data_IF_589230980382
#
_entry.id   IF_589230980382
#
_cell.length_a   1.000
_cell.length_b   1.000
_cell.length_c   1.000
_cell.angle_alpha   90.00
_cell.angle_beta   90.00
_cell.angle_gamma   90.00
#
_symmetry.space_group_name_H-M   'P 1'
#
loop_
_entity.id
_entity.type
_entity.pdbx_description
1 polymer ?
#
# COMPACT_ATOMS: atom_id res chain seq x y z
N UNK A 1 -5.87 -37.22 -5.10
CA UNK A 1 -4.86 -36.85 -6.28
C UNK A 1 -4.71 -35.25 -6.11
N UNK A 2 -3.82 -34.70 -6.69
CA UNK A 2 -3.31 -33.03 -5.96
C UNK A 2 -2.98 -32.63 -7.44
N UNK A 3 -4.18 -31.81 -8.05
CA UNK A 3 -3.36 -31.29 -9.22
C UNK A 3 -2.74 -30.38 -9.29
N UNK A 4 -1.34 -29.96 -10.13
CA UNK A 4 -0.55 -29.02 -10.07
C UNK A 4 -1.52 -28.15 -10.91
N UNK A 5 -1.69 -26.84 -9.89
CA UNK A 5 -2.14 -25.32 -10.05
C UNK A 5 -0.07 -24.83 -11.19
N UNK A 6 -0.83 -25.14 -12.05
CA UNK A 6 0.26 -24.54 -13.22
C UNK A 6 0.45 -22.49 -12.94
N UNK A 7 1.00 -22.14 -12.43
CA UNK A 7 1.67 -20.52 -12.28
C UNK A 7 2.36 -20.20 -13.27
N UNK A 8 1.93 -20.06 -14.44
CA UNK A 8 2.26 -19.45 -15.60
C UNK A 8 1.77 -17.87 -16.09
N UNK A 9 2.13 -17.00 -15.24
CA UNK A 9 1.80 -15.64 -15.99
C UNK A 9 2.60 -15.04 -15.02
N UNK A 10 2.86 -13.96 -16.28
CA UNK A 10 3.80 -12.73 -15.83
C UNK A 10 3.01 -11.60 -15.28
N UNK A 11 3.39 -11.88 -13.75
CA UNK A 11 2.66 -10.79 -13.04
C UNK A 11 3.23 -9.33 -13.57
N UNK A 12 2.80 -8.38 -13.81
CA UNK A 12 2.68 -7.38 -13.77
C UNK A 12 3.29 -6.67 -12.51
N UNK A 13 4.97 -6.28 -12.80
CA UNK A 13 5.54 -6.03 -11.05
C UNK A 13 4.85 -4.90 -10.58
N UNK A 14 3.88 -4.12 -11.70
CA UNK A 14 3.42 -3.20 -11.06
C UNK A 14 2.33 -2.73 -10.08
N UNK A 15 1.45 -4.00 -9.87
CA UNK A 15 0.90 -4.43 -8.76
C UNK A 15 0.83 -5.65 -8.02
N UNK A 16 1.53 -4.67 -6.74
CA UNK A 16 1.62 -5.74 -6.06
C UNK A 16 0.55 -6.28 -4.87
N UNK A 17 0.07 -7.30 -4.75
CA UNK A 17 -0.91 -7.83 -3.52
C UNK A 17 -0.44 -8.37 -2.56
N UNK A 18 -0.73 -7.78 -1.36
CA UNK A 18 -0.84 -8.45 0.03
C UNK A 18 -2.36 -8.77 0.44
N UNK A 19 -1.66 -10.20 1.20
CA UNK A 19 -3.42 -10.76 1.92
C UNK A 19 -3.13 -10.41 3.15
N UNK A 20 -3.88 -10.52 3.87
CA UNK A 20 -4.05 -10.71 5.44
C UNK A 20 -5.59 -10.88 5.94
N UNK A 21 -5.69 -11.77 6.91
CA UNK A 21 -6.72 -11.85 7.67
C UNK A 21 -7.05 -11.20 8.76
N UNK A 22 -8.04 -10.70 8.54
CA UNK A 22 -8.51 -9.52 9.87
C UNK A 22 -8.98 -10.87 11.17
N UNK A 23 -8.14 -9.98 12.24
CA UNK A 23 -8.26 -11.49 13.54
C UNK A 23 -8.57 -10.36 14.40
N UNK A 24 -9.36 -11.39 15.41
CA UNK A 24 -10.57 -10.69 16.48
C UNK A 24 -9.52 -9.32 17.00
N UNK A 25 -8.35 -9.22 17.38
CA UNK A 25 -7.87 -7.78 17.66
C UNK A 25 -8.05 -6.60 17.25
N UNK A 26 -8.67 -7.04 15.79
CA UNK A 26 -8.43 -5.81 14.32
C UNK A 26 -9.55 -5.16 14.75
N UNK A 27 -10.83 -6.05 15.37
CA UNK A 27 -12.02 -5.32 15.75
C UNK A 27 -12.93 -4.79 16.75
N UNK A 28 -13.87 -4.14 16.92
CA UNK A 28 -14.37 -2.71 17.71
C UNK A 28 -15.58 -3.85 18.20
N UNK A 29 -16.12 -2.62 19.08
CA UNK A 29 -17.30 -2.82 20.00
C UNK A 29 -18.29 -2.92 19.45
N UNK A 30 -18.75 -2.40 17.63
CA UNK A 30 -19.38 -2.45 16.81
C UNK A 30 -20.03 -3.65 16.13
N UNK A 31 -18.31 -4.62 16.28
CA UNK A 31 -18.44 -5.84 15.58
C UNK A 31 -17.52 -6.08 14.41
N UNK A 32 -17.09 -4.72 14.03
CA UNK A 32 -16.51 -4.58 12.63
C UNK A 32 -15.00 -4.41 13.19
N UNK A 33 -14.43 -4.55 11.79
CA UNK A 33 -12.59 -3.93 12.11
C UNK A 33 -12.83 -2.14 12.38
N UNK A 34 -11.72 -1.85 13.67
CA UNK A 34 -11.65 -1.09 14.42
C UNK A 34 -11.07 0.25 12.39
N UNK A 35 -11.58 1.20 12.74
CA UNK A 35 -11.35 1.99 11.44
C UNK A 35 -9.82 2.46 11.16
N UNK A 36 -9.44 2.27 12.36
CA UNK A 36 -7.80 2.93 12.19
C UNK A 36 -6.72 1.58 11.92
N UNK A 37 -7.29 0.39 12.05
CA UNK A 37 -6.38 -0.32 11.31
C UNK A 37 -6.30 -0.94 9.98
N UNK A 38 -6.83 -0.18 8.95
CA UNK A 38 -6.37 0.10 7.80
C UNK A 38 -5.49 0.59 7.72
N UNK A 39 -5.15 1.83 8.17
CA UNK A 39 -3.99 2.18 8.26
C UNK A 39 -2.37 1.20 8.36
N UNK A 40 -2.67 0.41 9.38
CA UNK A 40 -1.95 -1.06 9.64
C UNK A 40 -1.90 -1.69 8.28
N UNK A 41 -2.84 -1.93 7.70
CA UNK A 41 -3.29 -3.11 6.52
C UNK A 41 -2.62 -2.23 5.37
N UNK A 42 -2.83 -0.81 5.35
CA UNK A 42 -1.46 -0.16 4.39
C UNK A 42 -0.62 -0.23 4.08
N UNK A 43 0.32 -0.33 5.18
CA UNK A 43 1.95 -0.85 5.75
C UNK A 43 2.00 -2.02 5.45
N UNK A 44 1.11 -2.78 5.58
CA UNK A 44 1.09 -4.71 4.83
C UNK A 44 1.39 -4.25 3.48
N UNK A 45 0.43 -3.89 2.48
CA UNK A 45 0.26 -3.52 1.26
C UNK A 45 1.89 -3.07 0.84
N UNK A 46 2.34 -1.72 1.45
CA UNK A 46 3.67 -1.19 1.22
C UNK A 46 4.51 -2.03 1.46
N UNK A 47 4.69 -2.27 2.36
CA UNK A 47 5.88 -3.46 3.24
C UNK A 47 5.96 -5.22 1.51
N UNK A 48 4.76 -5.32 1.42
CA UNK A 48 4.87 -6.52 0.69
C UNK A 48 4.92 -5.88 -0.80
N UNK A 49 4.65 -4.22 -1.30
CA UNK A 49 5.48 -3.69 -2.31
C UNK A 49 6.64 -3.52 -2.73
N UNK A 50 7.32 -3.36 -1.36
CA UNK A 50 8.75 -3.06 -1.53
C UNK A 50 9.62 -4.39 -1.83
N UNK A 51 9.22 -5.42 -1.68
CA UNK A 51 9.17 -7.09 -1.43
C UNK A 51 9.46 -7.61 -2.89
N UNK A 52 8.19 -6.59 -3.57
CA UNK A 52 7.96 -7.33 -5.26
C UNK A 52 9.13 -6.85 -6.02
N UNK A 53 9.26 -5.26 -5.34
CA UNK A 53 10.65 -4.81 -5.76
C UNK A 53 12.01 -5.27 -5.92
N UNK A 54 12.16 -6.38 -4.46
CA UNK A 54 13.37 -7.12 -4.39
C UNK A 54 13.84 -6.74 -3.41
N UNK A 55 13.75 -5.52 -2.50
CA UNK A 55 14.06 -4.51 -1.43
C UNK A 55 12.84 -5.12 -0.17
N UNK A 56 12.95 -4.65 0.84
CA UNK A 56 12.31 -4.19 2.10
C UNK A 56 12.21 -3.02 2.90
N UNK A 57 11.68 -2.84 3.58
CA UNK A 57 11.23 -1.52 4.25
C UNK A 57 12.77 -1.59 5.24
N UNK A 58 12.77 -2.51 6.05
CA UNK A 58 14.21 -3.16 6.85
C UNK A 58 15.45 -2.83 6.19
N UNK A 59 15.62 -3.36 4.78
CA UNK A 59 16.53 -2.70 4.20
C UNK A 59 17.02 -1.48 3.65
N UNK A 60 15.80 -0.88 3.45
CA UNK A 60 15.89 0.62 3.24
C UNK A 60 16.56 1.50 3.96
N UNK A 61 16.08 1.14 5.64
CA UNK A 61 16.72 1.74 7.02
C UNK A 61 18.31 1.21 6.91
N UNK A 62 18.76 0.38 6.79
CA UNK A 62 19.80 -0.44 6.98
C UNK A 62 20.64 0.30 6.06
N UNK A 63 20.17 0.80 5.06
CA UNK A 63 20.97 1.45 3.40
C UNK A 63 20.71 3.30 4.34
N UNK A 64 20.45 3.75 5.46
CA UNK A 64 19.82 4.67 6.06
C UNK A 64 19.23 5.31 5.84
N UNK A 65 18.12 4.99 5.04
CA UNK A 65 17.06 5.45 4.14
C UNK A 65 15.80 5.61 5.08
N UNK A 66 14.95 6.40 5.08
CA UNK A 66 13.74 6.26 6.48
C UNK A 66 12.58 7.15 6.26
N UNK A 67 11.19 6.34 5.84
CA UNK A 67 10.24 7.03 5.39
C UNK A 67 8.66 7.27 6.01
N UNK A 68 9.05 8.41 6.85
CA UNK A 68 7.76 8.62 8.07
C UNK A 68 6.76 9.55 7.58
N UNK A 69 5.54 8.82 7.54
CA UNK A 69 4.15 8.95 6.99
C UNK A 69 4.21 10.54 7.06
N UNK A 70 3.81 11.21 6.27
CA UNK A 70 3.30 12.97 6.70
C UNK A 70 2.09 13.38 6.42
N UNK A 71 1.32 12.36 5.71
CA UNK A 71 0.22 12.81 5.31
C UNK A 71 -0.91 11.04 5.05
N UNK A 72 -1.85 11.10 5.20
CA UNK A 72 -2.17 9.68 5.66
C UNK A 72 -4.06 10.06 5.09
N UNK A 73 -4.74 8.75 3.90
CA UNK A 73 -6.04 9.08 3.87
C UNK A 73 -6.82 7.63 3.48
N UNK A 74 -7.86 7.68 4.10
CA UNK A 74 -8.84 6.29 4.08
C UNK A 74 -10.45 6.44 3.87
N UNK A 75 -11.31 6.19 2.39
CA UNK A 75 -12.06 5.94 2.51
C UNK A 75 -12.98 4.97 2.40
N UNK A 76 -13.77 4.59 3.74
CA UNK A 76 -14.33 3.36 3.53
C UNK A 76 -15.59 3.11 2.77
N UNK A 77 -16.02 1.99 2.20
CA UNK A 77 -16.96 1.99 2.13
C UNK A 77 -17.79 0.83 2.16
N UNK A 78 -17.42 -0.26 2.52
CA UNK A 78 -18.04 -1.84 3.57
C UNK A 78 -16.96 -2.26 4.62
N UNK A 79 -17.87 -2.49 5.45
CA UNK A 79 -16.94 -2.97 7.06
C UNK A 79 -16.61 -4.43 5.97
N UNK A 80 -15.18 -4.06 7.57
CA UNK A 80 -14.47 -5.72 6.82
C UNK A 80 -15.02 -6.21 8.43
N UNK A 81 -14.91 -7.65 8.61
CA UNK A 81 -15.49 -8.25 9.79
C UNK A 81 -14.42 -9.90 10.32
N UNK A 82 -14.33 -10.24 11.54
CA UNK A 82 -13.42 -11.41 11.82
C UNK A 82 -13.58 -12.27 10.84
N UNK A 83 -12.25 -12.73 10.55
CA UNK A 83 -12.29 -13.96 9.54
C UNK A 83 -11.94 -13.51 8.22
N UNK A 84 -12.29 -11.90 7.58
CA UNK A 84 -12.35 -11.93 6.73
C UNK A 84 -11.26 -12.13 5.94
N UNK A 85 -10.65 -12.64 4.80
CA UNK A 85 -9.77 -12.25 3.87
C UNK A 85 -9.60 -11.13 3.19
N UNK A 86 -8.88 -10.48 3.32
CA UNK A 86 -8.25 -9.31 2.66
C UNK A 86 -7.25 -8.96 1.41
N UNK A 87 -7.57 -8.20 0.22
CA UNK A 87 -6.30 -8.27 -0.35
C UNK A 87 -6.13 -6.61 -0.64
N UNK A 88 -4.81 -6.43 -0.34
CA UNK A 88 -4.65 -5.23 -0.70
C UNK A 88 -3.72 -4.92 -1.89
N UNK A 89 -4.31 -4.72 -2.53
CA UNK A 89 -3.08 -3.48 -3.90
C UNK A 89 -2.82 -1.97 -3.93
N UNK A 90 -1.39 -2.30 -3.83
CA UNK A 90 -0.87 -0.87 -3.76
C UNK A 90 -0.05 -0.65 -4.86
N UNK A 91 -0.39 1.02 -4.87
CA UNK A 91 0.10 1.36 -6.04
C UNK A 91 1.58 2.49 -5.57
N UNK A 92 2.20 2.74 -6.62
CA UNK A 92 3.68 4.00 -6.03
C UNK A 92 3.44 5.05 -6.77
N UNK A 93 3.79 6.28 -6.68
CA UNK A 93 3.76 7.44 -7.60
C UNK A 93 4.80 8.48 -6.62
N UNK A 94 5.61 9.02 -7.78
CA UNK A 94 6.27 10.19 -6.73
C UNK A 94 4.80 11.51 -6.55
N UNK A 95 5.14 12.22 -5.82
CA UNK A 95 4.04 13.39 -5.32
C UNK A 95 5.02 14.61 -4.85
N UNK A 96 6.52 14.63 -5.52
CA UNK A 96 7.04 16.05 -4.97
C UNK A 96 8.66 15.26 -5.11
N UNK A 97 9.72 16.03 -5.20
CA UNK A 97 11.27 15.72 -5.46
C UNK A 97 11.75 14.42 -4.28
N UNK A 98 11.07 14.76 -3.21
CA UNK A 98 11.43 13.57 -2.16
C UNK A 98 9.94 12.73 -1.29
N UNK A 99 8.97 13.09 -2.01
CA UNK A 99 7.61 12.69 -1.63
C UNK A 99 7.68 11.54 -2.51
N UNK A 100 7.04 10.63 -1.51
CA UNK A 100 6.85 8.96 -2.24
C UNK A 100 5.33 9.02 -1.69
N UNK A 101 4.28 8.71 -2.47
CA UNK A 101 2.63 8.10 -2.34
C UNK A 101 2.62 6.74 -2.75
N UNK A 102 1.77 6.58 -2.02
CA UNK A 102 1.72 4.53 -1.86
C UNK A 102 -0.20 5.46 -2.05
N UNK A 103 -0.57 4.79 -3.40
CA UNK A 103 -2.61 4.51 -2.89
C UNK A 103 -2.48 3.11 -2.83
N UNK A 104 -3.69 2.65 -2.35
CA UNK A 104 -4.50 1.49 -1.73
C UNK A 104 -5.54 1.62 -2.11
N UNK A 105 -6.12 0.11 -1.98
CA UNK A 105 -6.98 -0.56 -2.63
C UNK A 105 -7.33 -2.05 -1.74
N UNK A 106 -8.38 -1.82 -0.68
CA UNK A 106 -8.54 -3.18 0.26
C UNK A 106 -10.16 -3.69 -0.50
N UNK A 107 -9.81 -4.83 -1.09
CA UNK A 107 -10.76 -5.71 -1.05
C UNK A 107 -11.39 -7.03 -0.52
N UNK A 108 -12.68 -7.59 -0.36
CA UNK A 108 -12.45 -8.95 0.22
C UNK A 108 -12.08 -9.99 -0.88
N UNK A 109 -11.96 -11.37 -0.82
CA UNK A 109 -12.00 -11.86 -1.66
C UNK A 109 -13.19 -12.35 -2.13
N UNK A 110 -13.11 -12.44 -3.73
CA UNK A 110 -14.76 -12.28 -3.75
C UNK A 110 -14.60 -11.52 -5.15
N UNK A 111 -15.76 -11.17 -5.89
CA UNK A 111 -15.92 -10.26 -7.33
C UNK A 111 -16.80 -9.09 -6.71
N UNK A 112 -17.08 -8.52 -5.17
CA UNK A 112 -17.45 -7.55 -4.75
C UNK A 112 -16.12 -5.83 -5.21
N UNK A 113 -17.13 -5.11 -5.27
CA UNK A 113 -16.20 -3.85 -5.41
C UNK A 113 -15.20 -3.59 -3.71
N UNK A 114 -14.41 -2.52 -4.04
CA UNK A 114 -13.65 -2.54 -2.93
C UNK A 114 -14.43 -2.12 -1.33
N UNK A 115 -13.62 -2.66 -1.07
CA UNK A 115 -14.20 -2.30 0.80
C UNK A 115 -13.85 -0.74 1.40
N UNK A 116 -12.31 -0.42 0.64
CA UNK A 116 -11.83 0.73 1.04
C UNK A 116 -10.76 1.31 0.26
N UNK A 117 -10.50 2.41 -0.04
CA UNK A 117 -9.19 2.90 -1.21
C UNK A 117 -8.65 3.76 0.05
N UNK A 118 -7.68 4.26 0.35
CA UNK A 118 -6.69 5.02 0.75
C UNK A 118 -5.60 5.79 -0.22
N UNK A 119 -4.44 6.27 0.88
CA UNK A 119 -2.83 6.68 0.08
C UNK A 119 -2.31 7.04 1.73
N UNK A 120 -1.17 6.95 1.53
CA UNK A 120 -0.60 7.67 2.30
C UNK A 120 0.94 8.06 1.75
N UNK A 121 0.87 9.40 2.06
CA UNK A 121 2.56 10.02 1.12
C UNK A 121 3.48 10.33 2.45
N UNK A 122 4.64 9.50 1.92
CA UNK A 122 6.03 9.27 2.75
C UNK A 122 7.29 10.54 2.24
N UNK A 123 7.84 11.32 3.08
CA UNK A 123 9.14 11.97 3.28
C UNK A 123 9.98 11.10 3.22
N UNK A 124 11.24 11.10 2.37
CA UNK A 124 12.29 10.66 2.32
C UNK A 124 13.28 11.02 3.11
N UNK A 125 13.87 10.60 4.68
CA UNK A 125 14.68 11.08 5.80
C UNK A 125 16.10 10.27 5.58
N UNK A 126 17.05 10.79 6.16
CA UNK A 126 18.07 10.24 6.68
C UNK A 126 18.01 9.51 8.39
N UNK A 127 18.84 9.19 8.53
CA UNK A 127 18.95 8.76 9.93
C UNK A 127 19.15 9.66 10.64
N UNK A 128 19.56 10.90 10.34
CA UNK A 128 19.13 12.78 11.38
C UNK A 128 17.94 12.89 11.12
N UNK A 129 17.14 12.85 10.23
CA UNK A 129 15.70 13.13 9.89
C UNK A 129 15.87 14.06 8.93
N UNK A 130 16.92 14.13 8.35
CA UNK A 130 17.17 15.73 7.14
C UNK A 130 16.50 15.25 5.81
N UNK A 131 15.34 15.91 5.29
CA UNK A 131 14.89 15.37 4.20
C UNK A 131 16.14 15.59 2.95
N UNK A 132 15.80 14.73 2.47
CA UNK A 132 16.89 14.11 1.08
C UNK A 132 15.84 13.20 0.00
N UNK A 133 16.06 13.44 -1.74
CA UNK A 133 15.63 12.72 -2.80
C UNK A 133 15.96 11.05 -2.74
N UNK A 134 15.17 10.16 -2.55
CA UNK A 134 15.69 9.21 -2.72
C UNK A 134 17.50 8.82 -3.36
N UNK A 135 18.10 8.23 -3.06
CA UNK A 135 19.25 7.83 -3.14
C UNK A 135 19.33 7.15 -5.15
N UNK A 136 20.22 7.55 -5.74
CA UNK A 136 19.91 7.25 -7.27
C UNK A 136 19.67 5.47 -7.27
N UNK A 137 19.92 4.80 -6.69
CA UNK A 137 19.91 3.26 -7.34
C UNK A 137 17.99 2.95 -6.55
N UNK A 138 17.76 3.79 -5.23
CA UNK A 138 16.58 3.34 -5.04
C UNK A 138 15.54 3.90 -5.90
N UNK A 139 15.61 5.73 -6.35
CA UNK A 139 15.25 6.49 -7.53
C UNK A 139 14.61 5.64 -8.76
N UNK A 140 15.73 4.84 -9.11
CA UNK A 140 15.26 4.57 -10.63
C UNK A 140 14.51 3.34 -10.17
N UNK A 141 14.84 2.18 -9.47
CA UNK A 141 14.17 1.29 -8.84
C UNK A 141 12.66 1.87 -8.90
N UNK A 142 12.04 2.76 -7.76
CA UNK A 142 10.75 3.60 -8.01
C UNK A 142 10.65 4.27 -9.27
N UNK A 143 11.35 4.64 -9.81
CA UNK A 143 10.74 5.31 -11.02
C UNK A 143 10.61 3.91 -12.36
N UNK A 144 10.82 2.79 -12.49
CA UNK A 144 10.16 1.69 -13.16
C UNK A 144 9.07 1.63 -12.96
N UNK A 145 8.89 1.29 -11.44
CA UNK A 145 7.66 0.77 -11.36
C UNK A 145 6.57 1.85 -10.43
N UNK A 146 6.48 3.27 -10.81
CA UNK A 146 5.41 3.97 -10.52
C UNK A 146 4.54 4.05 -11.87
N UNK A 147 3.13 3.90 -11.36
CA UNK A 147 2.04 4.13 -12.17
C UNK A 147 1.94 5.43 -12.73
N UNK A 148 2.00 5.43 -14.29
CA UNK A 148 1.73 6.86 -15.00
C UNK A 148 0.81 7.38 -14.53
N UNK A 149 0.32 8.91 -14.63
CA UNK A 149 -0.91 9.64 -14.13
C UNK A 149 -1.90 9.28 -15.24
N UNK A 150 -2.61 8.34 -14.97
CA UNK A 150 -4.04 8.13 -15.36
C UNK A 150 -4.96 8.51 -14.11
N UNK A 151 -5.55 9.59 -14.26
CA UNK A 151 -6.80 10.22 -13.44
C UNK A 151 -7.39 9.34 -12.47
N UNK A 152 -7.01 9.73 -11.07
CA UNK A 152 -7.33 9.18 -10.03
C UNK A 152 -8.67 9.12 -9.79
N UNK A 153 -9.59 8.18 -9.31
CA UNK A 153 -10.94 8.14 -9.01
C UNK A 153 -11.39 9.39 -7.62
N UNK A 154 -10.34 9.50 -7.36
CA UNK A 154 -10.74 10.54 -6.13
C UNK A 154 -10.52 11.97 -6.81
N UNK A 155 -10.73 12.56 -7.94
CA UNK A 155 -10.73 13.57 -8.57
C UNK A 155 -12.11 14.77 -8.69
N UNK A 156 -12.94 13.53 -8.59
CA UNK A 156 -14.42 13.58 -8.89
C UNK A 156 -15.10 14.01 -7.24
N UNK A 157 -15.12 15.23 -6.68
CA UNK A 157 -15.67 15.67 -5.63
C UNK A 157 -16.13 16.99 -6.16
N UNK A 158 -16.56 17.73 -6.32
CA UNK A 158 -17.39 18.82 -6.24
C UNK A 158 -16.79 19.84 -4.99
N UNK A 159 -16.10 20.85 -5.16
CA UNK A 159 -16.34 21.98 -3.94
C UNK A 159 -17.55 22.52 -3.99
N UNK A 160 -17.84 22.90 -2.44
CA UNK A 160 -19.22 23.48 -2.11
C UNK A 160 -19.34 24.91 -2.72
#
# INVERSE_FOLDING_TARGET
>A
MLHPVLLGGNVDMTDARATLRVLYGDTDAMGQAYYGNYMRWFEVGRAEWFRTLGTSYRRLEEDGIFLPVIEAHCRYFKPAFYDDLLEIETRFRFSGPARLRFDYTIRKNGPDGPIAEGYTVHVCVDAQRRVLKPPAPLRSLLEKHQVQQGTSPSQRQPRP
#
